data_IF_838535696999
#
_entry.id   IF_838535696999
#
_cell.length_a   1.000
_cell.length_b   1.000
_cell.length_c   1.000
_cell.angle_alpha   90.00
_cell.angle_beta   90.00
_cell.angle_gamma   90.00
#
_symmetry.space_group_name_H-M   'P 1'
#
loop_
_entity.id
_entity.type
_entity.pdbx_description
1 polymer ?
#
# COMPACT_ATOMS: atom_id res chain seq x y z
N UNK A 1 7.00 17.92 -21.38
CA UNK A 1 7.62 16.61 -22.72
C UNK A 1 6.26 16.33 -23.56
N UNK A 2 6.60 16.00 -24.88
CA UNK A 2 5.46 15.59 -25.88
C UNK A 2 5.01 14.35 -25.09
N UNK A 3 3.57 13.92 -24.83
CA UNK A 3 3.06 12.62 -24.99
C UNK A 3 3.47 11.53 -25.60
N UNK A 4 4.00 10.51 -25.45
CA UNK A 4 4.65 9.18 -26.19
C UNK A 4 3.13 8.43 -26.01
N UNK A 5 2.36 7.64 -26.99
CA UNK A 5 1.80 6.93 -27.22
C UNK A 5 2.52 5.28 -26.28
N UNK A 6 1.94 4.56 -25.29
CA UNK A 6 2.67 3.89 -24.79
C UNK A 6 2.48 2.59 -25.76
N UNK A 7 3.76 1.54 -26.24
CA UNK A 7 3.43 0.91 -26.99
C UNK A 7 3.12 -0.39 -26.31
N UNK A 8 2.37 -1.22 -27.61
CA UNK A 8 1.34 -2.55 -27.54
C UNK A 8 2.86 -3.13 -27.49
N UNK A 9 2.00 -4.43 -26.10
CA UNK A 9 3.00 -5.30 -24.97
C UNK A 9 3.87 -6.74 -27.02
N UNK A 10 5.03 -6.78 -26.36
CA UNK A 10 5.91 -7.03 -27.58
C UNK A 10 5.38 -8.51 -27.96
N UNK A 11 5.38 -9.47 -28.96
CA UNK A 11 4.88 -10.59 -28.93
C UNK A 11 5.95 -11.24 -27.94
N UNK A 12 6.89 -11.35 -28.16
CA UNK A 12 7.67 -12.08 -27.27
C UNK A 12 7.90 -12.00 -26.19
N UNK A 13 6.83 -11.34 -25.01
CA UNK A 13 6.54 -10.62 -24.40
C UNK A 13 6.91 -12.16 -22.86
N UNK A 14 6.47 -13.59 -23.33
CA UNK A 14 6.75 -14.39 -22.79
C UNK A 14 8.18 -14.65 -22.11
N UNK A 15 9.28 -14.53 -23.24
CA UNK A 15 10.53 -14.52 -22.96
C UNK A 15 11.40 -13.21 -21.84
N UNK A 16 10.38 -12.22 -21.29
CA UNK A 16 10.82 -11.30 -20.16
C UNK A 16 10.64 -12.79 -18.88
N UNK A 17 10.09 -13.90 -18.92
CA UNK A 17 9.78 -14.73 -18.12
C UNK A 17 11.00 -15.15 -17.31
N UNK A 18 11.43 -15.41 -16.04
CA UNK A 18 12.99 -15.68 -15.29
C UNK A 18 12.44 -16.71 -14.47
N UNK A 19 12.96 -18.16 -15.02
CA UNK A 19 12.83 -19.51 -14.78
C UNK A 19 13.68 -19.40 -12.96
N UNK A 20 14.32 -18.30 -12.34
CA UNK A 20 14.54 -18.30 -11.29
C UNK A 20 13.19 -17.55 -10.60
N UNK A 21 12.67 -17.20 -11.02
CA UNK A 21 11.58 -16.10 -10.42
C UNK A 21 10.36 -17.19 -10.05
N UNK A 22 10.04 -18.34 -11.40
CA UNK A 22 9.46 -19.41 -11.54
C UNK A 22 9.23 -20.23 -10.65
N UNK A 23 10.74 -20.53 -9.88
CA UNK A 23 11.36 -21.49 -9.19
C UNK A 23 10.83 -20.86 -7.67
N UNK A 24 11.33 -19.88 -7.59
CA UNK A 24 11.14 -19.12 -6.32
C UNK A 24 9.65 -18.84 -5.85
N UNK A 25 8.87 -18.82 -6.88
CA UNK A 25 7.25 -18.35 -7.07
C UNK A 25 6.58 -19.86 -6.47
N UNK A 26 6.96 -21.26 -6.45
CA UNK A 26 6.65 -22.15 -6.84
C UNK A 26 7.40 -22.91 -4.99
N UNK A 27 7.98 -22.38 -4.79
CA UNK A 27 8.53 -22.73 -3.07
C UNK A 27 7.71 -21.68 -2.65
N UNK A 28 7.53 -20.38 -3.02
CA UNK A 28 6.42 -19.64 -2.12
C UNK A 28 4.92 -20.51 -1.90
N UNK A 29 4.62 -20.52 -3.20
CA UNK A 29 3.03 -21.42 -2.56
C UNK A 29 2.85 -22.31 -1.91
N UNK A 30 3.58 -23.54 -2.04
CA UNK A 30 4.15 -24.84 -0.74
C UNK A 30 4.54 -24.07 0.02
N UNK A 31 5.25 -23.02 0.94
CA UNK A 31 5.35 -22.64 1.98
C UNK A 31 4.32 -21.96 2.75
N UNK A 32 3.69 -21.10 1.68
CA UNK A 32 1.88 -20.58 1.58
C UNK A 32 1.28 -21.41 2.24
N UNK A 33 0.78 -22.78 2.00
CA UNK A 33 -0.57 -23.85 2.15
C UNK A 33 -0.11 -24.07 3.12
N UNK A 34 1.16 -24.82 3.23
CA UNK A 34 2.53 -24.88 4.86
C UNK A 34 1.81 -24.31 5.94
N UNK A 35 1.84 -23.12 5.72
CA UNK A 35 1.63 -22.31 6.87
C UNK A 35 0.41 -21.35 6.71
N UNK A 36 -0.58 -21.08 5.75
CA UNK A 36 -1.47 -20.12 5.36
C UNK A 36 -2.36 -20.26 6.94
N UNK A 37 -2.72 -21.35 7.12
CA UNK A 37 -3.45 -21.50 8.83
C UNK A 37 -3.18 -21.67 9.91
N UNK A 38 -1.73 -21.00 9.91
CA UNK A 38 -0.69 -20.47 11.19
C UNK A 38 -1.18 -19.05 11.60
N UNK A 39 -0.59 -18.94 13.01
CA UNK A 39 -0.93 -17.79 13.39
C UNK A 39 0.40 -17.04 13.09
N UNK A 40 1.54 -17.70 12.78
CA UNK A 40 2.26 -16.81 12.31
C UNK A 40 2.51 -16.41 10.91
N UNK A 41 2.10 -16.69 9.74
CA UNK A 41 1.56 -16.39 8.95
C UNK A 41 0.31 -15.11 8.89
N UNK A 42 -0.25 -15.16 10.05
CA UNK A 42 -1.67 -14.27 9.75
C UNK A 42 -0.69 -13.02 10.16
N UNK A 43 0.26 -13.31 11.56
CA UNK A 43 1.50 -12.38 12.16
C UNK A 43 2.22 -11.46 10.87
N UNK A 44 2.91 -12.33 9.70
CA UNK A 44 3.42 -11.92 8.80
C UNK A 44 2.43 -11.00 8.04
N UNK A 45 1.64 -11.22 7.05
CA UNK A 45 0.41 -10.86 6.80
C UNK A 45 0.76 -9.22 7.20
N UNK A 46 0.03 -8.90 8.49
CA UNK A 46 -0.61 -8.28 9.28
C UNK A 46 0.94 -6.82 9.23
N UNK A 47 2.20 -7.45 9.42
CA UNK A 47 3.58 -7.02 9.16
C UNK A 47 3.63 -5.91 7.97
N UNK A 48 3.52 -7.02 7.10
CA UNK A 48 3.77 -6.70 5.61
C UNK A 48 2.90 -5.82 4.83
N UNK A 49 1.30 -5.75 5.47
CA UNK A 49 0.64 -4.85 5.02
C UNK A 49 1.01 -3.39 5.71
N UNK A 50 1.74 -3.73 6.84
CA UNK A 50 1.52 -2.12 7.79
C UNK A 50 2.94 -1.03 7.12
N UNK A 51 3.67 -2.65 6.51
CA UNK A 51 5.13 -2.09 6.33
C UNK A 51 4.52 -1.49 4.45
N UNK A 52 3.98 -1.94 3.85
CA UNK A 52 3.39 -1.35 2.74
C UNK A 52 2.81 -0.14 2.96
N UNK A 53 1.70 -0.02 3.83
CA UNK A 53 0.91 1.27 3.84
C UNK A 53 1.88 2.51 4.12
N UNK A 54 2.65 2.06 5.35
CA UNK A 54 4.06 2.99 5.80
C UNK A 54 4.92 3.62 4.94
N UNK A 55 4.93 2.75 4.59
CA UNK A 55 6.54 2.77 3.25
C UNK A 55 5.75 3.43 2.12
N UNK A 56 4.35 3.52 2.02
CA UNK A 56 3.92 4.30 0.75
C UNK A 56 3.16 5.52 0.98
N UNK A 57 2.84 5.94 2.12
CA UNK A 57 2.50 7.11 3.10
C UNK A 57 4.01 8.24 2.79
N UNK A 58 4.99 7.30 3.05
CA UNK A 58 6.43 8.23 3.22
C UNK A 58 6.98 8.58 1.93
N UNK A 59 6.47 7.42 0.73
CA UNK A 59 6.64 7.61 -0.74
C UNK A 59 6.14 8.72 -1.24
N UNK A 60 5.01 9.03 -0.86
CA UNK A 60 3.84 9.73 -1.05
C UNK A 60 3.86 11.73 -0.17
N UNK A 61 4.45 11.36 0.41
CA UNK A 61 5.18 12.41 1.54
C UNK A 61 3.97 12.88 2.53
N UNK A 62 2.88 11.94 2.54
CA UNK A 62 1.73 12.06 3.66
C UNK A 62 2.37 12.05 5.23
N UNK A 63 3.23 12.30 4.85
CA UNK A 63 3.81 12.35 6.73
C UNK A 63 4.95 11.96 6.44
N UNK A 64 6.54 12.29 7.82
CA UNK A 64 7.80 11.94 7.40
C UNK A 64 8.33 11.64 9.06
N UNK A 65 8.94 10.74 9.32
CA UNK A 65 9.38 10.39 10.46
C UNK A 65 10.67 9.36 9.97
N UNK A 66 11.75 9.07 10.93
CA UNK A 66 12.75 8.80 10.67
C UNK A 66 12.47 6.85 11.19
N UNK A 67 13.24 6.19 10.56
CA UNK A 67 13.09 4.71 9.85
C UNK A 67 12.83 3.73 11.19
N UNK A 68 13.43 4.23 12.58
CA UNK A 68 13.22 3.69 13.59
C UNK A 68 12.11 3.71 14.42
N UNK A 69 10.93 4.54 13.81
CA UNK A 69 9.62 4.89 14.33
C UNK A 69 8.70 4.11 13.00
N UNK A 70 9.12 3.91 11.76
CA UNK A 70 8.69 2.86 10.78
C UNK A 70 8.75 1.53 11.36
N UNK A 71 9.92 0.95 11.97
CA UNK A 71 10.27 -0.30 12.29
C UNK A 71 9.57 -0.96 13.67
N UNK A 72 9.23 0.14 14.40
CA UNK A 72 8.15 0.11 15.50
C UNK A 72 6.57 -0.03 15.62
N UNK A 73 6.57 0.12 14.53
CA UNK A 73 4.84 0.87 14.21
C UNK A 73 4.70 -0.30 13.31
N UNK A 74 5.71 -0.56 12.06
CA UNK A 74 5.35 -2.24 11.66
C UNK A 74 5.09 -3.74 12.63
N UNK A 75 5.96 -3.17 14.05
CA UNK A 75 6.18 -4.46 14.74
C UNK A 75 4.93 -4.42 15.97
N UNK A 76 4.88 -3.22 16.74
CA UNK A 76 3.63 -3.22 17.61
C UNK A 76 2.57 -2.50 16.97
N UNK A 77 2.17 -2.56 15.80
CA UNK A 77 1.02 -1.76 15.77
C UNK A 77 0.69 -0.41 15.61
N UNK A 78 -0.19 0.90 14.66
CA UNK A 78 -0.36 1.50 14.68
C UNK A 78 -1.05 2.48 16.15
N UNK A 79 -0.10 3.00 16.52
CA UNK A 79 -0.97 4.21 17.54
C UNK A 79 -0.09 5.37 17.62
N UNK A 80 -1.69 6.35 17.92
CA UNK A 80 -0.94 8.15 17.67
C UNK A 80 -0.32 8.66 18.74
N UNK A 81 -0.10 7.44 20.02
CA UNK A 81 0.95 8.49 21.06
C UNK A 81 1.83 7.75 21.08
N UNK A 82 1.90 6.37 20.82
CA UNK A 82 3.66 6.33 19.92
C UNK A 82 4.03 6.95 19.11
N UNK A 83 2.97 7.29 17.90
CA UNK A 83 3.27 8.55 16.92
C UNK A 83 4.12 9.72 17.78
N UNK A 84 3.22 10.35 18.12
CA UNK A 84 3.39 11.78 18.62
C UNK A 84 4.32 11.91 19.48
N UNK A 85 5.38 11.13 20.12
CA UNK A 85 5.79 10.62 21.23
C UNK A 85 7.02 10.59 20.52
N UNK A 86 7.41 9.37 19.60
CA UNK A 86 8.68 9.34 18.87
C UNK A 86 8.87 9.97 17.52
N UNK A 87 7.87 10.64 17.07
CA UNK A 87 7.81 11.65 15.92
C UNK A 87 8.17 12.97 16.33
N UNK A 88 7.82 13.45 17.77
CA UNK A 88 7.83 15.01 18.41
C UNK A 88 6.67 15.44 17.44
N UNK A 89 5.96 15.35 17.19
CA UNK A 89 5.05 15.80 16.86
C UNK A 89 3.65 15.88 17.56
N UNK A 90 2.79 16.87 17.22
CA UNK A 90 1.20 17.05 18.45
C UNK A 90 0.42 15.74 18.25
N UNK A 91 -0.43 15.77 19.35
CA UNK A 91 -1.20 14.53 19.63
C UNK A 91 -2.62 14.72 18.14
N UNK A 92 -2.49 15.61 17.47
CA UNK A 92 -4.04 16.02 16.75
C UNK A 92 -3.74 15.07 15.16
N UNK A 93 -2.13 16.26 15.24
CA UNK A 93 -1.21 15.82 14.11
C UNK A 93 -1.65 14.29 13.81
N UNK A 94 -0.85 13.61 14.97
CA UNK A 94 -0.67 12.03 15.01
C UNK A 94 -1.81 10.88 15.03
N UNK A 95 -3.10 11.61 15.79
CA UNK A 95 -4.47 10.92 15.77
C UNK A 95 -4.71 11.50 14.19
N UNK A 96 -4.04 12.48 13.21
CA UNK A 96 -4.70 12.62 11.99
C UNK A 96 -3.93 11.89 11.03
N UNK A 97 -2.72 11.48 11.57
CA UNK A 97 -1.49 10.39 10.42
C UNK A 97 -2.23 9.03 10.49
N UNK A 98 -2.61 8.61 11.95
CA UNK A 98 -3.33 7.55 12.48
C UNK A 98 -4.12 6.93 11.16
N UNK A 99 -5.25 7.78 11.17
CA UNK A 99 -6.19 8.13 10.61
C UNK A 99 -5.94 7.82 9.11
N UNK A 100 -5.12 8.52 8.76
CA UNK A 100 -4.60 8.14 6.95
C UNK A 100 -4.01 6.58 7.13
N UNK A 101 -3.31 5.75 8.17
CA UNK A 101 -2.60 4.98 7.83
C UNK A 101 -3.97 3.69 8.32
N UNK A 102 -4.44 3.63 8.92
CA UNK A 102 -5.64 3.00 9.39
C UNK A 102 -6.68 2.81 8.40
N UNK A 103 -6.81 3.89 7.27
CA UNK A 103 -8.02 3.99 6.12
C UNK A 103 -7.59 3.39 5.37
N UNK A 104 -5.82 3.22 4.73
CA UNK A 104 -4.91 2.71 4.01
C UNK A 104 -5.12 1.08 4.33
N UNK A 105 -4.72 0.84 5.25
CA UNK A 105 -4.50 -0.23 5.97
C UNK A 105 -5.98 -1.42 5.85
N UNK A 106 -7.46 -0.76 5.57
CA UNK A 106 -8.42 -1.36 5.75
C UNK A 106 -8.70 -1.30 4.02
N UNK A 107 -8.13 -0.35 3.49
CA UNK A 107 -8.11 -0.30 1.62
C UNK A 107 -7.39 -1.40 1.27
N UNK A 108 -6.54 -1.76 1.90
CA UNK A 108 -5.52 -2.95 1.66
C UNK A 108 -5.66 -4.22 1.45
N UNK A 109 -6.39 -4.39 2.75
CA UNK A 109 -6.75 -5.52 3.30
C UNK A 109 -8.97 -5.98 2.02
N UNK A 110 -9.41 -4.69 1.66
CA UNK A 110 -10.33 -5.32 0.97
C UNK A 110 -9.71 -5.36 -0.68
N UNK A 111 -8.27 -4.36 -1.02
CA UNK A 111 -7.93 -4.95 -2.63
C UNK A 111 -7.84 -6.42 -2.60
N UNK A 112 -6.70 -6.98 -1.03
CA UNK A 112 -6.44 -8.39 -1.41
C UNK A 112 -7.80 -9.35 -1.59
N UNK A 113 -9.13 -8.83 -0.66
CA UNK A 113 -10.24 -9.70 -1.03
C UNK A 113 -10.87 -9.39 -2.72
N UNK A 114 -10.93 -8.27 -3.00
CA UNK A 114 -11.25 -8.64 -4.18
C UNK A 114 -10.40 -8.89 -5.55
N UNK A 115 -9.20 -8.84 -5.12
CA UNK A 115 -8.64 -9.85 -6.10
C UNK A 115 -8.80 -11.25 -5.66
N UNK A 116 -8.70 -11.98 -4.76
CA UNK A 116 -9.14 -13.56 -4.31
C UNK A 116 -10.48 -13.63 -5.03
N UNK A 117 -11.51 -12.80 -4.49
CA UNK A 117 -12.69 -12.94 -5.47
C UNK A 117 -12.82 -13.29 -7.01
N UNK A 118 -11.72 -13.01 -7.50
CA UNK A 118 -11.63 -12.79 -9.10
C UNK A 118 -12.84 -11.58 -10.06
N UNK A 119 -12.63 -10.58 -9.00
CA UNK A 119 -13.77 -9.46 -9.34
C UNK A 119 -13.35 -8.69 -10.73
N UNK A 120 -14.14 -8.30 -11.44
CA UNK A 120 -12.84 -7.38 -13.05
C UNK A 120 -12.94 -6.08 -12.50
N UNK A 121 -11.71 -5.81 -13.05
CA UNK A 121 -10.98 -4.27 -12.55
C UNK A 121 -12.22 -3.14 -13.83
N UNK A 122 -13.05 -2.28 -12.43
CA UNK A 122 -14.09 -1.78 -13.58
C UNK A 122 -13.53 0.04 -13.17
N UNK A 123 -14.09 0.93 -13.98
CA UNK A 123 -13.52 2.01 -13.68
C UNK A 123 -13.98 3.02 -12.32
N UNK A 124 -15.44 1.80 -11.99
CA UNK A 124 -15.96 2.50 -10.67
C UNK A 124 -14.48 2.14 -9.93
N UNK A 125 -14.50 1.01 -9.31
CA UNK A 125 -14.06 0.32 -8.88
C UNK A 125 -12.19 1.25 -8.34
N UNK A 126 -11.68 1.28 -9.53
CA UNK A 126 -10.40 2.39 -9.78
C UNK A 126 -10.61 3.69 -8.85
N UNK A 127 -11.79 4.21 -9.49
CA UNK A 127 -12.31 5.81 -8.79
C UNK A 127 -12.85 5.82 -7.51
N UNK A 128 -13.70 4.58 -7.02
CA UNK A 128 -13.65 4.08 -5.35
C UNK A 128 -12.84 3.83 -4.79
N UNK A 129 -11.78 3.25 -5.48
CA UNK A 129 -10.02 2.96 -4.37
C UNK A 129 -9.36 4.53 -4.57
N UNK A 130 -9.28 5.01 -5.24
CA UNK A 130 -8.46 6.33 -5.64
C UNK A 130 -9.46 7.53 -4.24
N UNK A 131 -10.81 7.60 -4.51
CA UNK A 131 -11.29 7.99 -3.47
C UNK A 131 -11.31 7.81 -1.88
N UNK A 132 -11.19 6.42 -1.83
CA UNK A 132 -10.54 6.02 -0.53
C UNK A 132 -9.16 6.58 -0.16
N UNK A 133 -8.41 6.00 -0.96
CA UNK A 133 -6.88 6.45 -0.73
C UNK A 133 -7.11 8.26 -0.24
N UNK A 134 -7.28 8.90 -0.86
CA UNK A 134 -7.45 10.63 -0.69
C UNK A 134 -8.23 11.08 0.42
N UNK A 135 -8.99 10.32 0.95
CA UNK A 135 -10.07 10.84 2.09
C UNK A 135 -9.44 11.79 3.16
N UNK A 136 -8.28 11.59 3.65
CA UNK A 136 -7.83 12.22 4.77
C UNK A 136 -6.42 12.88 3.80
N UNK A 137 -6.60 13.14 2.70
CA UNK A 137 -5.36 14.48 2.32
C UNK A 137 -6.32 15.53 1.72
N UNK A 138 -5.25 16.40 2.53
CA UNK A 138 -5.90 18.05 1.90
C UNK A 138 -5.80 18.15 0.23
N UNK A 139 -6.77 18.94 0.06
CA UNK A 139 -7.23 18.78 -1.33
C UNK A 139 -6.18 19.83 -1.83
N UNK A 140 -5.67 20.16 -3.07
CA UNK A 140 -4.69 21.17 -3.56
C UNK A 140 -5.28 21.94 -4.38
N UNK A 141 -5.57 23.28 -4.80
CA UNK A 141 -6.24 23.32 -5.68
C UNK A 141 -5.27 23.50 -6.93
N UNK A 142 -5.44 23.10 -7.98
CA UNK A 142 -4.60 22.72 -9.40
C UNK A 142 -5.22 23.55 -10.27
N UNK A 143 -4.38 24.09 -11.19
CA UNK A 143 -5.21 24.91 -12.62
C UNK A 143 -4.07 24.02 -13.84
N UNK A 144 -5.41 23.09 -14.34
CA UNK A 144 -4.97 22.48 -16.23
C UNK A 144 -3.84 23.64 -16.63
N UNK A 145 -3.29 23.12 -17.85
CA UNK A 145 -2.37 23.86 -18.67
C UNK A 145 -3.81 24.87 -19.78
N UNK A 146 -4.45 24.40 -19.92
CA UNK A 146 -5.84 25.13 -20.26
C UNK A 146 -6.62 26.29 -19.58
N UNK A 147 -6.22 26.09 -18.13
CA UNK A 147 -6.91 27.12 -17.73
C UNK A 147 -8.29 27.08 -16.90
N UNK A 148 -8.60 25.62 -17.15
CA UNK A 148 -9.96 25.30 -16.07
C UNK A 148 -9.73 24.50 -15.03
#
# INVERSE_FOLDING_TARGET
MPYQRIEEFPENAATFGSSELEALGTVWREKKEELQETGVFQDFLKKLQREWVIETGIIERLYTWDRGITEILIKQGIDAALIAHRGGIRRDEADHIKNIIDDQLSIVEGLFSYIKEEQPLTDFFIRWLQAQFTRYQDAIEASTVDGI
#
